data_IF_238977491519
#
_entry.id   IF_238977491519
#
_cell.length_a   1.000
_cell.length_b   1.000
_cell.length_c   1.000
_cell.angle_alpha   90.00
_cell.angle_beta   90.00
_cell.angle_gamma   90.00
#
_symmetry.space_group_name_H-M   'P 1'
#
loop_
_entity.id
_entity.type
_entity.pdbx_description
1 polymer ?
#
# COMPACT_ATOMS: atom_id res chain seq x y z
N UNK A 1 16.96 -0.25 -26.72
CA UNK A 1 17.69 -0.57 -25.78
C UNK A 1 16.95 -1.91 -25.14
N UNK A 2 18.12 -2.44 -24.51
CA UNK A 2 17.58 -4.08 -23.80
C UNK A 2 17.26 -3.72 -22.24
N UNK A 3 16.23 -3.64 -21.08
CA UNK A 3 15.71 -3.57 -19.79
C UNK A 3 15.34 -5.09 -19.59
N UNK A 4 16.13 -5.08 -18.24
CA UNK A 4 15.80 -5.93 -17.50
C UNK A 4 14.53 -5.41 -16.14
N UNK A 5 13.43 -6.36 -15.93
CA UNK A 5 12.90 -6.04 -15.01
C UNK A 5 12.96 -7.20 -13.90
N UNK A 6 13.67 -6.74 -12.85
CA UNK A 6 13.25 -8.04 -11.80
C UNK A 6 12.19 -8.03 -10.38
N UNK A 7 11.54 -8.97 -10.25
CA UNK A 7 10.52 -8.93 -9.79
C UNK A 7 8.94 -8.70 -10.78
N UNK A 8 8.06 -9.63 -10.81
CA UNK A 8 7.30 -9.63 -11.62
C UNK A 8 5.62 -8.76 -10.77
N UNK A 9 5.88 -8.96 -9.88
CA UNK A 9 4.56 -8.12 -9.13
C UNK A 9 3.73 -7.12 -10.01
N UNK A 10 2.65 -6.48 -9.42
CA UNK A 10 1.93 -5.71 -9.70
C UNK A 10 2.94 -4.68 -10.18
N UNK A 11 4.12 -3.98 -9.99
CA UNK A 11 4.28 -2.98 -10.29
C UNK A 11 5.72 -3.11 -11.63
N UNK A 12 6.04 -4.09 -11.30
CA UNK A 12 7.23 -4.95 -12.41
C UNK A 12 6.62 -5.33 -13.91
N UNK A 13 5.57 -6.32 -13.60
CA UNK A 13 4.46 -6.20 -14.78
C UNK A 13 3.65 -5.20 -15.56
N UNK A 14 3.50 -4.51 -15.07
CA UNK A 14 3.18 -3.20 -14.98
C UNK A 14 3.78 -2.52 -16.16
N UNK A 15 5.38 -2.31 -15.41
CA UNK A 15 7.05 -1.13 -15.97
C UNK A 15 6.79 -2.19 -17.17
N UNK A 16 7.25 -3.62 -17.39
CA UNK A 16 7.68 -4.17 -18.08
C UNK A 16 6.38 -4.07 -19.38
N UNK A 17 5.02 -4.19 -19.13
CA UNK A 17 4.09 -3.89 -20.22
C UNK A 17 4.31 -2.72 -21.31
N UNK A 18 4.25 -1.72 -20.03
CA UNK A 18 4.47 -0.37 -20.98
C UNK A 18 5.94 0.09 -21.38
N UNK A 19 7.25 -0.48 -20.93
CA UNK A 19 8.05 -0.69 -21.48
C UNK A 19 8.63 -0.93 -22.60
N UNK A 20 7.79 -2.21 -23.06
CA UNK A 20 7.44 -3.02 -24.50
C UNK A 20 7.28 -2.68 -25.45
N UNK A 21 6.64 -1.31 -25.37
CA UNK A 21 6.35 -0.29 -26.94
C UNK A 21 7.29 0.06 -26.91
N UNK A 22 8.41 0.60 -26.18
CA UNK A 22 9.49 1.08 -27.20
C UNK A 22 11.10 0.48 -26.83
N UNK A 23 11.01 -0.19 -26.03
CA UNK A 23 12.08 -1.10 -25.33
C UNK A 23 12.06 -2.81 -25.98
N UNK A 24 13.03 -3.62 -25.61
CA UNK A 24 12.93 -4.94 -25.71
C UNK A 24 13.03 -5.31 -24.35
N UNK A 25 11.92 -6.56 -23.97
CA UNK A 25 11.92 -6.69 -22.15
C UNK A 25 12.51 -7.89 -21.69
N UNK A 26 13.21 -8.00 -20.80
CA UNK A 26 13.87 -8.93 -20.29
C UNK A 26 13.12 -9.37 -18.83
N UNK A 27 11.67 -9.72 -18.90
CA UNK A 27 10.78 -10.22 -17.12
C UNK A 27 11.78 -11.28 -16.45
N UNK A 28 12.39 -10.91 -15.21
CA UNK A 28 12.55 -11.98 -14.78
C UNK A 28 11.82 -12.20 -12.90
N UNK A 29 11.52 -12.89 -12.78
CA UNK A 29 11.09 -13.30 -11.45
C UNK A 29 11.48 -15.04 -10.77
N UNK A 30 12.09 -14.93 -9.80
CA UNK A 30 12.69 -16.15 -9.25
C UNK A 30 11.14 -17.30 -8.71
N UNK A 31 9.71 -16.76 -9.10
CA UNK A 31 8.64 -18.13 -9.04
C UNK A 31 8.63 -18.24 -10.43
N UNK A 32 8.97 -20.07 -10.58
CA UNK A 32 8.28 -20.24 -11.62
C UNK A 32 7.32 -20.55 -12.53
N UNK A 33 6.42 -21.01 -11.59
CA UNK A 33 4.97 -20.85 -11.59
C UNK A 33 4.54 -19.49 -12.49
N UNK A 34 4.51 -18.35 -11.76
CA UNK A 34 4.10 -17.21 -12.42
C UNK A 34 4.97 -16.80 -13.58
N UNK A 35 6.05 -17.26 -13.77
CA UNK A 35 7.09 -16.82 -15.29
C UNK A 35 6.43 -18.00 -15.93
N UNK A 36 6.15 -18.83 -15.99
CA UNK A 36 5.35 -19.40 -16.87
C UNK A 36 3.54 -19.39 -17.15
N UNK A 37 3.04 -19.08 -15.98
CA UNK A 37 1.77 -18.35 -16.80
C UNK A 37 2.01 -17.19 -17.60
N UNK A 38 2.83 -16.51 -17.04
CA UNK A 38 3.35 -14.88 -17.89
C UNK A 38 3.64 -15.77 -19.42
N UNK A 39 4.14 -16.71 -19.46
CA UNK A 39 4.62 -16.78 -21.01
C UNK A 39 3.15 -17.94 -21.58
N UNK A 40 2.13 -18.31 -20.70
CA UNK A 40 1.04 -18.62 -21.30
C UNK A 40 -0.10 -17.74 -21.56
N UNK A 41 0.34 -16.14 -21.70
CA UNK A 41 -0.52 -15.59 -21.26
C UNK A 41 -1.62 -15.01 -20.27
N UNK A 42 -1.10 -15.35 -18.97
CA UNK A 42 -1.76 -15.70 -17.82
C UNK A 42 -1.11 -14.08 -16.84
N UNK A 43 -1.92 -13.30 -16.60
CA UNK A 43 -1.94 -12.00 -16.00
C UNK A 43 -2.95 -11.93 -14.44
N UNK A 44 -2.32 -12.77 -13.07
CA UNK A 44 -3.31 -12.77 -12.47
C UNK A 44 -3.54 -11.82 -11.40
N UNK A 45 -2.20 -10.90 -11.75
CA UNK A 45 -2.68 -9.39 -11.43
C UNK A 45 -3.70 -8.30 -11.98
N UNK A 46 -3.97 -8.94 -13.31
CA UNK A 46 -4.83 -7.92 -13.94
C UNK A 46 -4.12 -6.52 -14.67
N UNK A 47 -3.13 -6.02 -14.10
CA UNK A 47 -2.36 -4.74 -14.24
C UNK A 47 -2.79 -4.81 -16.04
N UNK A 48 -2.11 -5.94 -16.99
CA UNK A 48 -1.63 -5.98 -18.60
C UNK A 48 -2.49 -6.81 -18.72
N UNK A 49 -3.35 -7.58 -18.01
CA UNK A 49 -4.41 -8.70 -18.93
C UNK A 49 -3.71 -9.48 -19.94
N UNK A 50 -5.05 -9.39 -20.61
CA UNK A 50 -5.01 -10.41 -22.27
C UNK A 50 -3.92 -10.04 -23.20
N UNK A 51 -3.26 -8.79 -22.46
CA UNK A 51 -2.34 -7.97 -23.59
C UNK A 51 -0.93 -8.78 -23.47
N UNK A 52 -0.77 -9.28 -22.54
CA UNK A 52 0.48 -9.90 -21.60
C UNK A 52 1.05 -10.98 -23.27
N UNK A 53 0.59 -11.42 -23.98
CA UNK A 53 0.62 -12.26 -24.73
C UNK A 53 0.89 -11.56 -26.12
N UNK A 54 0.85 -9.95 -26.53
CA UNK A 54 0.82 -9.06 -27.15
C UNK A 54 2.64 -8.58 -27.04
N UNK A 55 3.07 -8.60 -25.92
CA UNK A 55 3.69 -7.37 -25.46
C UNK A 55 5.37 -7.84 -25.55
N UNK A 56 5.87 -9.09 -26.34
CA UNK A 56 6.77 -9.72 -26.70
C UNK A 56 8.31 -9.49 -26.04
N UNK A 57 7.69 -9.48 -24.58
CA UNK A 57 8.09 -9.78 -23.31
C UNK A 57 8.81 -11.07 -23.30
N UNK A 58 10.46 -10.96 -22.79
CA UNK A 58 10.60 -12.54 -22.66
C UNK A 58 11.30 -12.56 -21.32
N UNK A 59 10.03 -13.97 -20.94
CA UNK A 59 9.87 -13.87 -19.37
C UNK A 59 11.03 -15.58 -19.03
N UNK A 60 11.87 -14.86 -18.13
CA UNK A 60 12.50 -16.01 -17.53
C UNK A 60 12.67 -16.45 -16.26
N UNK A 61 13.66 -17.46 -15.64
CA UNK A 61 13.74 -17.64 -14.33
C UNK A 61 15.19 -17.20 -13.96
N UNK A 62 16.07 -17.29 -15.38
CA UNK A 62 17.87 -17.35 -15.29
C UNK A 62 18.00 -16.31 -15.00
N UNK A 63 18.59 -15.69 -14.06
CA UNK A 63 19.20 -14.33 -14.16
C UNK A 63 20.74 -13.89 -14.94
N UNK A 64 21.13 -14.98 -15.45
CA UNK A 64 21.67 -14.74 -16.36
C UNK A 64 21.50 -13.98 -17.78
N UNK A 65 20.27 -14.68 -17.83
CA UNK A 65 19.78 -13.57 -19.68
C UNK A 65 19.69 -12.07 -19.23
N UNK A 66 19.82 -11.84 -18.03
CA UNK A 66 20.08 -10.42 -18.00
C UNK A 66 21.29 -9.63 -18.33
N UNK A 67 22.31 -10.38 -18.79
CA UNK A 67 23.75 -9.78 -18.94
C UNK A 67 23.69 -8.44 -20.12
N UNK A 68 22.95 -8.81 -21.30
CA UNK A 68 22.60 -7.85 -21.93
C UNK A 68 22.13 -6.52 -21.43
N UNK A 69 21.32 -6.28 -20.67
CA UNK A 69 21.02 -5.23 -20.27
C UNK A 69 21.33 -3.73 -19.61
N UNK A 70 21.14 -2.98 -20.42
CA UNK A 70 21.06 -1.30 -20.37
C UNK A 70 21.18 -0.85 -18.87
N UNK A 71 19.86 -1.27 -18.88
CA UNK A 71 18.83 -0.36 -17.64
C UNK A 71 18.30 -2.05 -17.10
N UNK A 72 18.34 -2.05 -15.66
CA UNK A 72 18.09 -3.22 -14.56
C UNK A 72 16.56 -2.19 -13.81
N UNK A 73 15.68 -2.36 -13.98
CA UNK A 73 14.53 -1.80 -13.33
C UNK A 73 14.51 -3.25 -11.94
N UNK A 74 14.40 -2.87 -10.66
CA UNK A 74 14.71 -3.35 -8.95
C UNK A 74 13.24 -3.65 -8.72
N UNK A 75 12.11 -4.06 -8.50
CA UNK A 75 10.29 -3.83 -8.30
C UNK A 75 10.19 -5.23 -7.44
N UNK A 76 11.04 -5.75 -6.69
CA UNK A 76 10.98 -6.63 -5.54
C UNK A 76 10.11 -6.26 -4.46
N UNK A 77 9.22 -7.12 -3.82
CA UNK A 77 8.60 -6.26 -2.64
C UNK A 77 9.38 -6.47 -1.03
N UNK A 78 9.12 -4.97 -0.37
CA UNK A 78 9.52 -4.56 0.30
C UNK A 78 8.78 -4.36 1.72
N UNK A 79 8.02 -5.75 2.17
CA UNK A 79 6.89 -5.91 3.16
C UNK A 79 8.04 -5.06 4.63
N UNK A 80 6.55 -5.12 5.39
CA UNK A 80 7.16 -4.68 7.20
C UNK A 80 6.02 -6.08 7.58
N UNK A 81 7.35 -6.05 8.60
CA UNK A 81 7.00 -7.50 9.51
C UNK A 81 7.15 -7.31 11.12
N UNK A 82 5.46 -6.66 11.93
CA UNK A 82 6.02 -6.59 13.27
C UNK A 82 6.67 -5.38 13.12
N UNK A 83 6.25 -4.33 12.66
CA UNK A 83 6.46 -2.65 12.18
C UNK A 83 8.07 -2.53 11.66
N UNK A 84 8.94 -3.53 11.45
CA UNK A 84 10.18 -3.70 10.75
C UNK A 84 10.00 -3.91 9.33
N UNK A 85 11.23 -3.04 8.85
CA UNK A 85 11.03 -3.45 7.20
C UNK A 85 12.06 -4.19 6.80
N UNK A 86 11.50 -5.11 6.12
CA UNK A 86 12.16 -6.31 5.63
C UNK A 86 12.97 -6.23 4.20
N UNK A 87 14.13 -5.57 4.12
CA UNK A 87 14.55 -4.85 3.49
C UNK A 87 15.42 -6.52 2.22
N UNK A 88 15.14 -7.54 2.88
CA UNK A 88 15.91 -8.95 2.22
C UNK A 88 15.75 -8.93 1.31
N UNK A 89 14.89 -9.10 0.01
CA UNK A 89 14.29 -9.02 -0.97
C UNK A 89 15.19 -8.11 -2.10
N UNK A 90 15.35 -6.74 -1.98
CA UNK A 90 16.09 -5.64 -2.24
C UNK A 90 17.36 -6.33 -1.94
N UNK A 91 17.92 -6.32 -1.22
CA UNK A 91 19.53 -7.08 -1.22
C UNK A 91 19.91 -8.12 -2.09
N UNK A 92 19.36 -9.07 -1.72
CA UNK A 92 19.02 -10.25 -2.73
C UNK A 92 19.42 -10.07 -3.96
N UNK A 93 18.02 -9.56 -4.51
CA UNK A 93 17.98 -8.89 -5.70
C UNK A 93 19.68 -8.21 -6.31
N UNK A 94 19.60 -7.29 -5.72
CA UNK A 94 20.83 -6.63 -5.53
C UNK A 94 21.92 -7.49 -6.01
N UNK A 95 22.41 -8.62 -4.80
CA UNK A 95 23.21 -9.67 -5.14
C UNK A 95 23.30 -10.46 -6.77
N UNK A 96 22.12 -11.63 -6.87
CA UNK A 96 21.91 -11.90 -8.21
C UNK A 96 22.19 -11.59 -9.33
N UNK A 97 21.68 -10.29 -9.20
CA UNK A 97 21.60 -9.23 -10.99
C UNK A 97 23.13 -8.65 -10.84
N UNK A 98 24.05 -8.72 -9.66
CA UNK A 98 25.85 -8.12 -10.00
C UNK A 98 26.47 -8.70 -10.86
N UNK A 99 26.91 -10.18 -10.55
CA UNK A 99 27.84 -10.50 -11.51
C UNK A 99 27.30 -10.84 -12.89
N UNK A 100 26.03 -10.43 -12.94
CA UNK A 100 25.67 -10.49 -14.55
C UNK A 100 25.56 -9.12 -15.67
N UNK A 101 25.47 -7.62 -14.77
CA UNK A 101 24.90 -6.84 -14.90
C UNK A 101 26.49 -6.27 -16.22
N UNK A 102 25.85 -5.57 -17.11
CA UNK A 102 27.18 -5.25 -18.40
C UNK A 102 28.18 -4.25 -17.92
N UNK A 103 29.10 -3.40 -18.18
CA UNK A 103 29.70 -2.64 -18.44
C UNK A 103 28.65 -1.55 -18.98
N UNK A 104 28.76 -0.23 -18.09
CA UNK A 104 27.35 1.03 -18.30
C UNK A 104 26.35 0.48 -18.13
N UNK A 105 26.10 -0.68 -17.32
CA UNK A 105 24.57 -0.43 -16.94
C UNK A 105 24.12 0.46 -15.81
N UNK A 106 22.86 0.39 -16.02
CA UNK A 106 22.24 1.75 -14.62
C UNK A 106 21.24 0.09 -14.27
N UNK A 107 21.26 0.39 -13.04
CA UNK A 107 20.55 -0.38 -11.65
C UNK A 107 19.08 0.67 -11.32
N UNK A 108 18.56 0.49 -11.71
CA UNK A 108 16.96 1.40 -10.57
C UNK A 108 16.16 0.39 -10.11
N UNK A 109 16.51 0.95 -8.89
CA UNK A 109 15.13 0.68 -7.75
C UNK A 109 14.05 1.64 -7.53
N UNK A 110 13.36 0.71 -7.69
CA UNK A 110 11.42 1.03 -8.35
C UNK A 110 11.10 0.62 -6.35
N UNK A 111 11.36 -0.13 -5.46
CA UNK A 111 11.43 -0.78 -4.46
C UNK A 111 11.15 0.11 -3.03
N UNK A 112 9.79 0.36 -2.29
CA UNK A 112 9.79 1.32 -1.56
C UNK A 112 11.30 1.23 -0.64
N UNK A 113 11.79 1.96 -0.22
CA UNK A 113 12.63 1.83 0.85
C UNK A 113 13.43 3.51 1.69
N UNK A 114 13.66 3.50 2.54
CA UNK A 114 13.96 4.45 3.35
C UNK A 114 15.15 5.21 2.73
N UNK A 115 15.36 6.87 2.82
CA UNK A 115 16.79 7.53 2.78
C UNK A 115 17.80 7.00 2.99
N UNK A 116 18.93 7.13 1.60
CA UNK A 116 19.99 6.51 1.50
C UNK A 116 20.21 5.07 1.84
N UNK A 117 18.83 4.23 1.29
CA UNK A 117 18.73 2.79 1.04
C UNK A 117 20.21 2.36 -0.11
N UNK A 118 19.94 2.57 -1.37
CA UNK A 118 20.09 2.62 -2.53
C UNK A 118 21.72 3.17 -2.26
N UNK A 119 22.17 4.02 -1.84
CA UNK A 119 23.33 4.69 -1.38
C UNK A 119 24.46 4.04 -0.51
N UNK A 120 23.40 3.06 0.79
CA UNK A 120 24.32 3.03 1.60
C UNK A 120 24.40 1.27 1.91
N UNK A 121 22.83 0.41 1.16
CA UNK A 121 23.07 -0.58 1.04
C UNK A 121 23.02 -1.29 -0.68
N UNK A 122 22.34 -0.96 -0.73
CA UNK A 122 22.49 -1.70 -2.66
C UNK A 122 24.23 -1.26 -3.30
N UNK A 123 24.55 -0.34 -3.39
CA UNK A 123 25.82 -0.43 -4.32
C UNK A 123 27.00 -0.67 -3.57
N UNK A 124 27.27 -0.60 -2.21
CA UNK A 124 28.12 -2.12 -1.75
C UNK A 124 27.78 -3.23 -1.44
N UNK A 125 26.38 -3.75 -1.93
CA UNK A 125 26.22 -5.11 -2.54
C UNK A 125 26.65 -5.21 -3.83
N UNK A 126 26.35 -4.29 -4.87
CA UNK A 126 26.88 -4.53 -6.29
C UNK A 126 28.07 -4.04 -6.82
N UNK A 127 28.96 -3.54 -5.94
CA UNK A 127 29.99 -3.32 -5.78
C UNK A 127 31.19 -5.05 -5.56
N UNK A 128 30.72 -5.50 -4.45
CA UNK A 128 30.88 -6.55 -3.86
C UNK A 128 31.08 -7.61 -4.80
N UNK A 129 29.76 -8.19 -5.13
CA UNK A 129 29.26 -9.05 -6.23
C UNK A 129 29.44 -9.17 -7.52
N UNK A 130 29.56 -7.34 -7.99
CA UNK A 130 30.22 -7.55 -9.47
C UNK A 130 31.74 -7.13 -9.53
N UNK A 131 32.60 -7.01 -8.47
CA UNK A 131 34.22 -6.43 -8.95
C UNK A 131 33.98 -5.06 -9.47
N UNK A 132 32.50 -4.45 -9.80
CA UNK A 132 33.17 -3.27 -10.36
C UNK A 132 32.93 -2.00 -9.69
N UNK A 133 32.98 -0.83 -10.34
CA UNK A 133 32.84 0.28 -9.24
C UNK A 133 31.91 1.32 -9.83
N UNK A 134 30.89 1.95 -8.52
CA UNK A 134 29.96 2.73 -9.21
C UNK A 134 30.11 4.16 -9.55
N UNK A 135 29.30 4.49 -10.82
CA UNK A 135 29.63 5.49 -11.61
C UNK A 135 31.33 5.39 -12.39
N UNK A 136 31.72 4.42 -12.47
CA UNK A 136 32.86 4.21 -13.51
C UNK A 136 32.22 3.04 -14.26
N UNK A 137 31.94 2.02 -13.78
CA UNK A 137 31.77 0.65 -14.31
C UNK A 137 29.95 0.48 -14.41
N UNK A 138 29.12 0.98 -13.28
CA UNK A 138 28.01 0.69 -13.43
C UNK A 138 27.51 2.05 -12.97
N UNK A 139 26.26 2.52 -13.09
CA UNK A 139 25.47 3.56 -11.89
C UNK A 139 24.48 2.99 -12.23
N UNK A 140 23.77 3.77 -10.81
CA UNK A 140 22.15 3.17 -10.12
C UNK A 140 21.43 4.43 -9.99
N UNK A 141 20.20 4.66 -10.38
CA UNK A 141 19.20 5.25 -9.84
C UNK A 141 18.07 4.61 -9.51
N UNK A 142 17.33 5.58 -8.70
CA UNK A 142 16.10 5.42 -7.58
C UNK A 142 14.80 6.56 -8.57
N UNK A 143 13.96 5.43 -8.70
CA UNK A 143 12.30 6.06 -9.57
C UNK A 143 10.85 5.45 -8.38
N UNK A 144 10.51 5.84 -7.26
CA UNK A 144 9.38 5.23 -6.87
C UNK A 144 8.25 5.22 -7.63
N UNK A 145 7.47 4.20 -7.34
CA UNK A 145 6.32 4.09 -7.67
C UNK A 145 5.28 4.39 -7.34
N UNK A 146 3.93 5.26 -8.00
CA UNK A 146 3.01 5.82 -7.16
C UNK A 146 1.60 5.14 -7.60
N UNK A 147 1.61 4.30 -8.31
CA UNK A 147 0.02 3.58 -9.22
C UNK A 147 -0.36 3.01 -7.84
N UNK A 148 -1.68 2.77 -8.01
CA UNK A 148 -2.84 2.67 -7.27
C UNK A 148 -3.60 0.70 -7.65
N UNK A 149 -3.06 -0.02 -7.60
CA UNK A 149 -3.39 -1.15 -7.89
C UNK A 149 -4.87 -1.23 -8.61
N UNK A 150 -5.28 -1.43 -9.48
CA UNK A 150 -6.72 -1.58 -9.69
C UNK A 150 -7.19 -0.12 -10.36
N UNK A 151 -6.43 1.22 -10.09
CA UNK A 151 -6.76 2.68 -10.53
C UNK A 151 -6.99 2.57 -12.18
N UNK A 152 -7.61 2.35 -12.63
CA UNK A 152 -7.78 2.79 -14.45
C UNK A 152 -7.45 3.53 -14.81
N UNK A 153 -7.69 4.91 -13.90
CA UNK A 153 -7.50 6.70 -14.24
C UNK A 153 -5.98 7.11 -14.04
N UNK A 154 -5.62 6.78 -12.88
CA UNK A 154 -4.02 7.52 -12.70
C UNK A 154 -2.81 6.44 -12.52
N UNK A 155 -2.88 5.86 -14.15
CA UNK A 155 -1.90 4.86 -14.92
C UNK A 155 -0.22 5.52 -14.92
N UNK A 156 0.75 4.47 -14.76
CA UNK A 156 1.73 4.61 -15.12
C UNK A 156 2.25 6.09 -15.79
N UNK A 157 1.02 5.64 -17.29
CA UNK A 157 1.44 6.82 -18.16
C UNK A 157 1.37 7.92 -17.69
N UNK A 158 0.35 8.67 -16.99
CA UNK A 158 0.23 9.81 -16.51
C UNK A 158 0.13 10.54 -15.65
N UNK A 159 0.84 9.14 -14.53
CA UNK A 159 1.49 9.97 -13.11
C UNK A 159 3.09 10.86 -13.39
N UNK A 160 3.01 11.73 -12.63
CA UNK A 160 4.78 12.31 -12.76
C UNK A 160 5.54 11.16 -11.92
N UNK A 161 6.27 11.26 -12.58
CA UNK A 161 7.47 9.69 -12.35
C UNK A 161 8.72 10.82 -11.93
N UNK A 162 9.26 10.73 -10.81
CA UNK A 162 10.03 11.08 -9.71
C UNK A 162 11.52 10.11 -10.26
N UNK A 163 12.35 10.49 -10.81
CA UNK A 163 13.68 9.83 -10.99
C UNK A 163 15.16 10.73 -10.62
N UNK A 164 15.86 10.05 -9.97
CA UNK A 164 16.88 10.19 -9.57
C UNK A 164 18.20 9.51 -9.78
N UNK A 165 19.52 9.86 -10.65
CA UNK A 165 20.51 9.07 -10.64
C UNK A 165 21.52 9.66 -9.57
N UNK A 166 22.83 8.48 -9.48
CA UNK A 166 23.82 8.20 -8.98
C UNK A 166 24.41 9.65 -9.07
N UNK A 167 24.76 10.42 -9.80
CA UNK A 167 24.94 11.77 -10.75
C UNK A 167 24.07 12.41 -11.62
N UNK A 168 24.47 13.47 -12.09
CA UNK A 168 23.74 14.14 -13.27
C UNK A 168 23.26 14.00 -14.38
N UNK A 169 24.27 13.12 -14.76
CA UNK A 169 24.67 12.38 -16.12
C UNK A 169 23.63 11.14 -16.18
N UNK A 170 23.70 10.43 -14.98
CA UNK A 170 22.23 9.17 -14.44
C UNK A 170 21.22 9.72 -14.27
N UNK A 171 21.41 10.59 -13.92
CA UNK A 171 19.48 11.20 -13.56
C UNK A 171 19.01 11.72 -15.12
N UNK A 172 19.67 12.45 -16.25
CA UNK A 172 19.49 12.79 -17.08
C UNK A 172 19.24 11.37 -18.33
N UNK A 173 19.88 10.70 -18.34
CA UNK A 173 20.11 9.08 -19.45
C UNK A 173 18.39 8.67 -18.98
N UNK A 174 18.33 8.53 -16.82
CA UNK A 174 16.97 8.13 -16.66
C UNK A 174 15.91 8.47 -16.92
N UNK A 175 16.19 9.76 -17.13
CA UNK A 175 15.03 11.23 -17.57
C UNK A 175 14.44 10.59 -18.60
N UNK A 176 15.10 10.51 -19.81
CA UNK A 176 15.38 10.57 -20.86
C UNK A 176 14.16 8.58 -21.30
N UNK A 177 15.28 7.56 -20.69
CA UNK A 177 14.33 6.32 -20.51
C UNK A 177 12.86 6.34 -20.29
N UNK A 178 12.86 7.20 -19.14
CA UNK A 178 11.51 7.22 -18.70
C UNK A 178 10.37 7.51 -19.57
N UNK A 179 10.87 9.32 -20.14
CA UNK A 179 10.12 10.21 -20.95
C UNK A 179 10.02 8.79 -22.03
N UNK A 180 10.42 7.58 -22.76
CA UNK A 180 10.07 7.07 -23.80
C UNK A 180 9.20 6.38 -23.66
N UNK A 181 8.15 6.62 -22.41
CA UNK A 181 6.58 5.63 -22.11
C UNK A 181 6.38 6.71 -21.28
N UNK A 182 6.64 7.43 -19.98
CA UNK A 182 6.05 8.24 -19.48
C UNK A 182 6.00 9.20 -20.08
N UNK A 183 4.66 10.49 -19.64
CA UNK A 183 4.44 11.89 -20.13
C UNK A 183 4.69 12.40 -19.59
N UNK A 184 5.04 12.52 -18.15
CA UNK A 184 5.78 13.21 -17.10
C UNK A 184 6.35 13.50 -16.05
N UNK A 185 8.09 13.57 -16.35
CA UNK A 185 9.44 12.61 -15.42
C UNK A 185 9.48 13.71 -14.93
N UNK A 186 9.98 13.88 -13.64
CA UNK A 186 10.24 14.90 -12.80
C UNK A 186 11.86 14.32 -11.76
N UNK A 187 13.15 15.35 -12.69
CA UNK A 187 14.02 14.62 -12.23
C UNK A 187 14.26 15.56 -10.77
N UNK A 188 15.46 14.86 -10.09
CA UNK A 188 15.80 15.14 -8.87
C UNK A 188 17.07 15.01 -8.42
N UNK A 189 17.72 16.05 -7.66
CA UNK A 189 19.18 16.61 -7.77
C UNK A 189 19.24 14.46 -6.70
N UNK A 190 18.95 13.91 -5.78
CA UNK A 190 19.78 13.01 -5.05
C UNK A 190 18.92 12.28 -4.91
N UNK A 191 20.01 10.50 -5.38
CA UNK A 191 18.92 9.26 -4.82
C UNK A 191 18.02 9.37 -3.67
N UNK A 192 18.79 10.46 -2.37
CA UNK A 192 18.26 10.59 -1.02
C UNK A 192 16.44 11.25 -1.05
N UNK A 193 16.76 12.40 -2.12
CA UNK A 193 15.67 13.56 -2.30
C UNK A 193 14.26 12.35 -3.01
N UNK A 194 15.06 11.60 -4.25
CA UNK A 194 13.90 10.50 -4.64
C UNK A 194 12.76 9.75 -3.73
N UNK A 195 13.81 8.88 -2.90
CA UNK A 195 13.58 8.01 -1.93
C UNK A 195 12.97 8.77 -0.53
N UNK A 196 13.24 10.26 -0.16
CA UNK A 196 12.16 10.32 0.50
C UNK A 196 11.17 10.97 -0.09
N UNK A 197 10.90 11.58 -1.04
CA UNK A 197 9.36 11.64 -1.90
C UNK A 197 8.59 10.79 -1.50
N UNK A 198 8.41 9.85 -2.17
CA UNK A 198 7.29 8.16 -1.77
C UNK A 198 6.98 8.65 0.16
N UNK A 199 8.30 8.13 0.60
CA UNK A 199 7.80 7.48 2.19
C UNK A 199 7.40 9.10 2.85
N UNK A 200 7.62 10.15 2.38
CA UNK A 200 7.03 11.18 3.20
C UNK A 200 6.18 11.64 2.53
N UNK A 201 5.73 11.52 2.05
CA UNK A 201 4.30 11.42 0.87
C UNK A 201 3.17 11.10 1.32
N UNK A 202 3.56 9.66 2.01
CA UNK A 202 2.46 8.93 2.09
C UNK A 202 2.47 8.96 4.15
N UNK A 203 3.47 9.47 4.52
CA UNK A 203 3.45 9.82 5.94
C UNK A 203 3.07 11.29 5.82
N UNK A 204 2.84 12.35 5.33
CA UNK A 204 2.02 12.94 5.47
C UNK A 204 0.47 12.67 5.39
N UNK A 205 0.34 11.74 4.62
CA UNK A 205 -0.95 11.04 4.62
C UNK A 205 -1.91 10.66 5.74
N UNK A 206 -0.93 9.71 6.57
CA UNK A 206 -0.97 9.08 7.54
C UNK A 206 -1.13 10.19 8.77
N UNK A 207 -0.21 10.93 8.77
CA UNK A 207 -0.42 12.52 9.74
C UNK A 207 -1.81 13.35 9.91
N UNK A 208 -1.93 13.50 8.84
CA UNK A 208 -2.99 13.88 8.32
C UNK A 208 -4.28 13.10 8.91
N UNK A 209 -4.74 12.55 8.56
CA UNK A 209 -5.33 10.85 8.94
C UNK A 209 -5.77 11.56 10.67
N UNK A 210 -4.31 11.20 11.30
CA UNK A 210 -4.50 10.95 12.58
C UNK A 210 -4.97 12.48 13.06
N UNK A 211 -4.65 13.93 12.35
CA UNK A 211 -5.25 14.78 13.42
C UNK A 211 -6.67 14.56 13.54
N UNK A 212 -6.92 14.01 12.50
CA UNK A 212 -8.69 14.14 12.40
C UNK A 212 -9.32 12.64 13.17
N UNK A 213 -8.50 11.72 13.02
CA UNK A 213 -8.69 10.99 14.00
C UNK A 213 -8.68 10.96 15.53
N UNK A 214 -7.75 11.54 15.81
CA UNK A 214 -7.51 12.27 16.98
C UNK A 214 -9.07 13.40 17.74
N UNK A 215 -8.90 14.33 16.63
CA UNK A 215 -10.02 15.07 16.70
C UNK A 215 -11.56 14.67 16.78
N UNK A 216 -11.68 13.29 16.52
CA UNK A 216 -12.76 12.77 16.69
C UNK A 216 -13.33 11.95 17.56
N UNK A 217 -11.73 11.52 18.18
CA UNK A 217 -11.98 10.26 19.53
C UNK A 217 -12.02 11.43 20.40
N UNK A 218 -11.76 12.67 20.68
CA UNK A 218 -11.14 13.48 21.63
C UNK A 218 -13.00 14.69 21.98
N UNK A 219 -13.48 14.42 20.82
CA UNK A 219 -14.72 16.04 20.40
C UNK A 219 -15.97 14.76 20.36
N UNK A 220 -16.47 13.66 20.60
CA UNK A 220 -17.33 12.47 20.22
C UNK A 220 -19.12 13.30 19.87
N UNK A 221 -18.62 14.49 20.75
CA UNK A 221 -19.88 14.93 20.24
C UNK A 221 -19.89 15.84 19.33
N UNK A 222 -19.14 16.29 18.91
CA UNK A 222 -19.11 17.31 17.49
C UNK A 222 -19.13 16.29 16.22
N UNK A 223 -19.86 16.81 14.91
CA UNK A 223 -19.80 15.87 14.05
C UNK A 223 -18.28 16.37 12.98
N UNK A 224 -17.65 15.54 13.47
CA UNK A 224 -16.55 15.53 12.62
C UNK A 224 -16.39 15.50 10.76
N UNK A 225 -17.33 14.57 10.36
CA UNK A 225 -17.73 14.73 9.34
C UNK A 225 -18.19 16.18 8.59
N UNK A 226 -19.49 16.83 9.36
CA UNK A 226 -19.59 17.95 9.22
C UNK A 226 -18.50 18.86 9.08
N UNK A 227 -17.71 18.67 10.38
CA UNK A 227 -16.32 20.04 10.33
C UNK A 227 -15.45 19.90 9.21
N UNK A 228 -15.29 18.25 8.46
CA UNK A 228 -14.25 18.59 7.50
C UNK A 228 -14.80 18.68 6.09
N UNK A 229 -16.56 18.46 5.66
CA UNK A 229 -17.07 19.03 4.56
C UNK A 229 -16.83 20.56 4.43
N UNK A 230 -17.11 21.23 5.83
CA UNK A 230 -16.60 23.01 6.17
C UNK A 230 -15.76 23.14 5.73
N UNK A 231 -14.31 22.69 6.12
CA UNK A 231 -12.87 22.55 5.71
C UNK A 231 -12.94 22.07 4.30
N UNK A 232 -13.54 21.63 3.60
CA UNK A 232 -13.01 21.21 2.33
C UNK A 232 -13.96 22.04 1.47
N UNK A 233 -15.07 23.43 2.02
CA UNK A 233 -15.09 24.18 0.88
C UNK A 233 -14.04 25.54 0.37
N UNK A 234 -12.96 25.05 1.10
CA UNK A 234 -11.76 26.39 0.76
C UNK A 234 -10.98 25.55 -0.30
N UNK A 235 -10.23 26.72 -0.97
CA UNK A 235 -9.85 25.91 -2.13
C UNK A 235 -8.14 25.19 -1.47
N UNK A 236 -7.93 25.06 -0.29
CA UNK A 236 -6.25 25.11 -0.19
C UNK A 236 -7.07 23.53 1.20
N UNK A 237 -8.24 23.45 0.95
CA UNK A 237 -8.47 22.02 2.27
C UNK A 237 -7.51 20.43 1.28
N UNK A 238 -7.51 20.19 2.43
CA UNK A 238 -6.49 18.84 1.91
C UNK A 238 -7.34 17.66 1.72
N UNK A 239 -8.69 17.43 2.29
CA UNK A 239 -9.49 16.40 1.65
C UNK A 239 -9.31 15.21 2.91
N UNK A 240 -8.80 15.25 3.52
CA UNK A 240 -8.52 14.39 5.01
C UNK A 240 -9.83 13.86 5.65
N UNK A 241 -9.86 12.46 5.89
CA UNK A 241 -11.24 12.38 7.09
C UNK A 241 -10.97 11.44 7.58
N UNK A 242 -11.75 10.88 8.58
CA UNK A 242 -11.07 10.03 9.99
C UNK A 242 -11.70 9.16 9.01
N UNK A 243 -11.04 7.99 10.05
CA UNK A 243 -11.29 6.23 9.95
C UNK A 243 -9.91 5.35 10.00
N UNK A 244 -10.65 4.01 9.54
CA UNK A 244 -9.03 3.13 9.83
C UNK A 244 -8.10 3.13 8.99
N UNK A 245 -7.00 2.84 9.13
CA UNK A 245 -5.53 3.26 8.46
C UNK A 245 -4.86 2.22 8.24
N UNK A 246 -5.09 1.35 7.05
CA UNK A 246 -4.72 -0.28 7.41
C UNK A 246 -3.89 -0.26 5.60
N UNK A 247 -3.48 -1.10 5.15
CA UNK A 247 -2.58 -1.25 3.95
C UNK A 247 -1.74 -1.17 3.87
N UNK A 248 -0.88 -1.19 2.77
CA UNK A 248 0.64 -1.06 2.65
C UNK A 248 1.65 0.07 2.78
N UNK A 249 0.93 0.78 1.88
CA UNK A 249 1.38 2.29 1.79
C UNK A 249 1.20 2.81 3.36
N UNK A 250 0.09 3.79 3.31
CA UNK A 250 -0.04 4.38 4.27
C UNK A 250 0.20 4.19 6.14
N UNK A 251 0.05 2.46 6.18
CA UNK A 251 0.45 2.63 7.36
C UNK A 251 1.77 1.52 7.35
N UNK A 252 2.41 1.91 6.43
CA UNK A 252 3.39 1.00 6.48
C UNK A 252 4.84 1.67 5.94
N UNK A 253 4.61 2.84 5.33
CA UNK A 253 5.63 3.77 4.90
C UNK A 253 6.44 4.87 5.80
N UNK A 254 5.32 5.29 6.58
CA UNK A 254 6.30 5.75 7.75
C UNK A 254 7.09 5.29 8.70
N UNK A 255 6.97 4.09 8.74
CA UNK A 255 7.65 2.77 9.88
C UNK A 255 9.47 3.27 9.02
N UNK A 256 9.41 3.03 7.61
CA UNK A 256 10.71 3.18 6.75
C UNK A 256 11.79 5.08 7.23
N UNK A 257 10.88 5.95 7.74
CA UNK A 257 11.23 7.27 8.30
C UNK A 257 11.71 6.85 9.54
N UNK A 258 10.74 6.23 10.23
CA UNK A 258 10.79 6.00 11.84
C UNK A 258 11.95 5.16 11.77
N UNK A 259 11.95 4.21 11.28
CA UNK A 259 13.42 3.09 11.42
C UNK A 259 14.85 4.10 10.87
N UNK A 260 14.83 4.78 10.08
CA UNK A 260 15.98 5.10 9.25
C UNK A 260 15.95 6.34 10.09
N UNK A 261 15.52 7.07 11.11
CA UNK A 261 15.36 8.42 12.16
C UNK A 261 16.18 7.37 13.43
N UNK A 262 15.71 6.52 13.69
CA UNK A 262 16.06 5.79 15.06
C UNK A 262 17.43 4.95 14.50
N UNK A 263 17.71 4.33 13.55
CA UNK A 263 19.06 4.29 13.55
C UNK A 263 20.69 5.36 13.42
N UNK A 264 19.85 6.21 13.34
CA UNK A 264 20.71 8.12 13.47
C UNK A 264 20.85 8.11 15.05
N UNK A 265 20.28 7.48 15.58
CA UNK A 265 20.04 7.99 17.48
C UNK A 265 18.73 8.93 17.44
N UNK A 266 17.98 8.93 16.61
CA UNK A 266 17.13 9.93 16.94
C UNK A 266 16.04 9.50 16.69
N UNK A 267 15.13 9.94 16.96
CA UNK A 267 13.06 10.43 17.10
C UNK A 267 12.55 10.67 16.46
N UNK A 268 11.35 10.50 15.53
CA UNK A 268 10.70 11.53 14.66
C UNK A 268 9.36 11.09 14.78
N UNK A 269 9.46 11.99 16.21
CA UNK A 269 8.36 11.83 17.37
C UNK A 269 6.54 12.45 16.55
N UNK A 270 6.84 13.15 15.55
CA UNK A 270 5.81 13.41 14.89
C UNK A 270 5.00 12.69 14.49
N UNK A 271 6.07 11.29 13.35
CA UNK A 271 5.74 10.30 12.89
C UNK A 271 5.04 8.99 13.76
N UNK A 272 5.98 9.02 14.94
CA UNK A 272 5.44 8.00 15.97
C UNK A 272 4.35 8.15 16.55
N UNK A 273 3.66 9.89 17.06
CA UNK A 273 2.43 9.85 17.67
C UNK A 273 1.18 9.62 16.39
N UNK A 274 1.27 10.08 15.38
CA UNK A 274 0.71 9.62 14.34
C UNK A 274 0.19 8.57 14.16
N UNK A 275 1.42 7.43 14.03
CA UNK A 275 1.05 6.09 13.93
C UNK A 275 -0.07 5.35 15.32
N UNK A 276 0.35 6.03 16.27
CA UNK A 276 0.17 5.50 17.55
C UNK A 276 -1.20 6.22 17.58
N UNK A 277 -1.79 6.89 17.21
CA UNK A 277 -3.22 7.24 17.20
C UNK A 277 -3.97 6.54 16.61
N UNK A 278 -3.11 5.90 14.90
CA UNK A 278 -3.86 5.68 14.22
C UNK A 278 -4.32 4.08 14.39
N UNK A 279 -3.48 3.66 14.93
CA UNK A 279 -3.49 2.25 15.44
C UNK A 279 -4.51 2.57 16.61
N UNK A 280 -4.56 3.25 17.62
CA UNK A 280 -5.55 2.87 18.47
C UNK A 280 -7.29 3.49 18.34
N UNK A 281 -7.59 3.98 16.57
CA UNK A 281 -8.57 3.98 16.09
C UNK A 281 -9.46 2.39 16.32
N UNK A 282 -9.20 1.57 15.91
CA UNK A 282 -9.62 0.00 16.49
C UNK A 282 -9.85 -0.12 17.52
N UNK A 283 -9.45 0.06 18.45
CA UNK A 283 -9.70 0.15 20.15
C UNK A 283 -11.03 0.79 19.82
N UNK A 284 -10.56 2.00 19.87
CA UNK A 284 -11.85 3.28 20.14
C UNK A 284 -13.05 2.49 19.45
N UNK A 285 -13.46 2.11 18.62
CA UNK A 285 -13.95 1.64 17.91
C UNK A 285 -14.95 0.67 18.48
N UNK A 286 -14.35 -0.37 19.73
CA UNK A 286 -14.47 -1.34 20.52
C UNK A 286 -15.29 -0.90 21.31
N UNK A 287 -14.81 0.44 22.03
CA UNK A 287 -15.38 1.34 23.34
C UNK A 287 -16.74 1.92 23.22
N UNK A 288 -16.64 2.26 21.66
CA UNK A 288 -17.64 2.69 21.22
C UNK A 288 -19.00 2.18 21.03
N UNK A 289 -18.62 1.11 20.61
CA UNK A 289 -19.63 -0.16 20.31
C UNK A 289 -20.15 -0.74 22.24
N UNK A 290 -19.00 -0.93 22.82
CA UNK A 290 -19.61 -1.55 23.89
C UNK A 290 -20.43 -0.39 24.90
N UNK A 291 -20.07 1.09 24.83
CA UNK A 291 -20.56 2.01 24.82
C UNK A 291 -22.59 2.18 24.52
N UNK A 292 -22.70 1.99 23.06
CA UNK A 292 -23.85 1.53 23.15
C UNK A 292 -25.05 0.24 23.10
N UNK A 293 -24.04 -0.45 23.53
CA UNK A 293 -24.71 -2.03 23.54
C UNK A 293 -24.94 -1.69 25.17
N UNK A 294 -24.25 -0.98 26.00
CA UNK A 294 -24.60 -0.60 27.53
C UNK A 294 -26.29 0.14 27.61
N UNK A 295 -26.14 1.20 26.96
CA UNK A 295 -27.47 1.92 26.56
C UNK A 295 -28.16 1.36 26.49
N UNK A 296 -28.43 0.21 25.15
CA UNK A 296 -29.51 -0.50 25.16
C UNK A 296 -29.67 -2.10 26.34
N UNK A 297 -28.96 -1.65 27.22
CA UNK A 297 -29.05 -2.67 28.50
C UNK A 297 -28.52 -3.98 28.33
N UNK A 298 -27.44 -4.31 27.10
CA UNK A 298 -26.41 -5.18 26.79
C UNK A 298 -25.33 -5.33 26.92
N UNK A 299 -24.72 -6.60 27.34
CA UNK A 299 -23.02 -6.64 27.49
C UNK A 299 -22.84 -7.17 26.46
N UNK A 300 -21.17 -6.36 26.48
CA UNK A 300 -20.47 -6.68 25.01
C UNK A 300 -20.28 -8.17 25.03
N UNK A 301 -20.45 -9.13 26.03
CA UNK A 301 -20.12 -10.29 26.43
C UNK A 301 -21.05 -11.63 26.09
N UNK A 302 -21.97 -11.21 26.13
CA UNK A 302 -23.23 -11.73 25.52
C UNK A 302 -23.73 -11.13 24.04
N UNK A 303 -23.28 -10.37 23.24
CA UNK A 303 -24.13 -9.85 22.29
C UNK A 303 -23.40 -10.57 21.05
N UNK A 304 -24.52 -10.20 19.95
CA UNK A 304 -23.65 -10.54 18.82
C UNK A 304 -23.81 -9.42 17.90
N UNK A 305 -22.17 -9.18 17.46
CA UNK A 305 -22.41 -8.64 16.42
C UNK A 305 -21.92 -8.41 14.79
N UNK A 306 -22.19 -7.67 14.27
CA UNK A 306 -22.22 -7.81 12.75
C UNK A 306 -21.74 -6.53 12.51
N UNK A 307 -19.90 -7.23 11.93
CA UNK A 307 -19.15 -6.32 11.20
C UNK A 307 -19.43 -6.25 9.68
N UNK A 308 -19.85 -5.19 8.93
CA UNK A 308 -19.79 -4.98 7.44
C UNK A 308 -18.49 -4.00 6.80
N UNK A 309 -18.11 -5.22 6.16
CA UNK A 309 -16.59 -5.09 5.68
C UNK A 309 -15.21 -5.45 6.26
N UNK A 310 -14.30 -6.04 5.89
CA UNK A 310 -12.93 -6.24 6.27
C UNK A 310 -11.67 -5.82 5.25
N UNK A 311 -12.02 -5.54 4.35
CA UNK A 311 -11.01 -5.19 3.43
C UNK A 311 -10.25 -3.62 4.27
N UNK A 312 -8.98 -3.65 3.59
CA UNK A 312 -8.35 -2.83 3.99
C UNK A 312 -8.83 -1.34 3.32
N UNK A 313 -10.08 -0.92 2.56
CA UNK A 313 -10.38 0.34 1.81
C UNK A 313 -11.27 -0.31 1.27
N UNK A 314 -12.36 0.65 0.74
CA UNK A 314 -13.42 0.90 0.24
C UNK A 314 -13.24 0.22 -1.39
N UNK A 315 -14.45 -0.79 -1.25
CA UNK A 315 -14.37 -1.09 -3.07
C UNK A 315 -13.02 -2.25 -3.83
N UNK A 316 -12.25 -2.24 -2.68
CA UNK A 316 -11.52 -3.17 -3.04
C UNK A 316 -11.16 -4.72 -2.34
N UNK A 317 -11.08 -5.55 -3.04
CA UNK A 317 -10.57 -7.09 -2.47
C UNK A 317 -9.33 -7.50 -1.31
N UNK A 318 -8.82 -6.07 -1.29
CA UNK A 318 -7.33 -6.65 -0.60
C UNK A 318 -7.66 -6.52 1.29
N UNK A 319 -7.15 -7.61 1.72
CA UNK A 319 -7.30 -7.29 3.09
C UNK A 319 -5.58 -7.36 3.64
N UNK A 320 -4.85 -7.37 3.94
CA UNK A 320 -3.38 -6.98 4.00
C UNK A 320 -3.46 -5.94 4.64
N UNK A 321 -3.28 -6.00 6.21
CA UNK A 321 -2.89 -5.10 7.03
C UNK A 321 -4.53 -4.88 7.47
N UNK A 322 -5.53 -5.28 7.20
CA UNK A 322 -7.02 -4.50 7.55
C UNK A 322 -6.97 -4.05 9.46
N UNK A 323 -7.39 -2.84 9.12
CA UNK A 323 -7.77 -2.66 10.35
C UNK A 323 -8.91 -3.11 11.24
N UNK A 324 -9.97 -3.72 10.50
CA UNK A 324 -11.14 -4.46 10.75
C UNK A 324 -10.76 -5.83 11.48
N UNK A 325 -9.77 -6.19 11.18
CA UNK A 325 -9.24 -7.31 11.57
C UNK A 325 -8.79 -7.21 13.13
N UNK A 326 -8.39 -6.37 13.63
CA UNK A 326 -8.06 -5.82 14.97
C UNK A 326 -9.29 -5.30 15.88
N UNK A 327 -10.44 -5.36 15.37
CA UNK A 327 -11.82 -4.63 15.91
C UNK A 327 -12.68 -6.03 15.78
N UNK A 328 -12.48 -7.06 14.93
CA UNK A 328 -12.67 -8.63 15.34
C UNK A 328 -12.38 -9.32 16.37
N UNK A 329 -11.24 -9.26 16.26
CA UNK A 329 -10.10 -9.99 17.37
C UNK A 329 -10.26 -9.59 18.68
N UNK A 330 -10.28 -8.23 18.75
CA UNK A 330 -10.64 -7.69 20.14
C UNK A 330 -12.45 -8.05 20.81
N UNK A 331 -13.17 -7.64 19.95
CA UNK A 331 -14.45 -8.07 20.20
C UNK A 331 -14.51 -9.51 20.04
N UNK A 332 -14.21 -10.63 19.27
CA UNK A 332 -14.26 -11.75 20.07
C UNK A 332 -13.26 -12.35 21.65
N UNK A 333 -12.26 -11.62 21.25
CA UNK A 333 -11.10 -11.72 22.96
C UNK A 333 -12.26 -11.19 23.94
N UNK A 334 -13.48 -10.30 23.90
CA UNK A 334 -14.24 -9.85 24.66
C UNK A 334 -15.90 -10.71 25.29
N UNK A 335 -15.35 -11.83 24.57
CA UNK A 335 -16.40 -12.91 24.32
C UNK A 335 -17.90 -12.70 23.49
N UNK A 336 -17.80 -11.79 22.75
CA UNK A 336 -18.73 -11.10 21.41
C UNK A 336 -18.90 -12.20 20.80
N UNK A 337 -20.18 -12.55 20.08
CA UNK A 337 -19.87 -13.04 19.05
C UNK A 337 -19.95 -12.42 17.59
N UNK A 338 -19.21 -12.83 17.25
CA UNK A 338 -18.72 -11.62 15.95
C UNK A 338 -19.19 -12.53 14.57
N UNK A 339 -19.73 -11.69 14.15
CA UNK A 339 -20.09 -12.31 12.12
C UNK A 339 -19.80 -10.91 11.26
N UNK A 340 -18.69 -11.35 10.34
CA UNK A 340 -18.28 -10.42 8.94
C UNK A 340 -18.95 -10.82 7.85
N UNK A 341 -19.71 -9.78 7.61
CA UNK A 341 -19.49 -9.94 6.30
C UNK A 341 -18.71 -8.57 5.41
N UNK A 342 -18.36 -9.43 4.06
CA UNK A 342 -17.86 -8.67 3.27
C UNK A 342 -18.38 -9.11 1.50
N UNK A 343 -18.87 -8.79 0.57
CA UNK A 343 -18.90 -9.23 -0.38
C UNK A 343 -18.09 -9.39 -1.86
N UNK A 344 -17.13 -8.27 -1.20
CA UNK A 344 -16.25 -8.34 -1.86
C UNK A 344 -14.90 -9.26 -1.92
N UNK A 345 -14.56 -9.41 -0.79
CA UNK A 345 -13.46 -10.23 -0.34
C UNK A 345 -13.19 -11.11 -0.92
N UNK A 346 -11.77 -12.16 -1.26
CA UNK A 346 -11.48 -13.33 -1.51
C UNK A 346 -11.32 -14.00 0.03
N UNK A 347 -12.04 -14.91 -0.22
CA UNK A 347 -12.26 -15.71 1.35
C UNK A 347 -10.14 -16.61 1.41
N UNK A 348 -10.09 -17.13 0.35
CA UNK A 348 -8.70 -17.73 0.12
C UNK A 348 -7.71 -16.81 0.52
N UNK A 349 -7.55 -15.39 0.31
CA UNK A 349 -6.64 -14.72 0.96
C UNK A 349 -6.91 -14.11 2.67
N UNK A 350 -8.28 -13.94 2.89
CA UNK A 350 -8.62 -13.71 4.31
C UNK A 350 -8.20 -14.65 5.24
N UNK A 351 -8.40 -16.02 4.80
CA UNK A 351 -8.37 -17.17 5.48
C UNK A 351 -7.08 -17.55 5.55
N UNK A 352 -5.93 -16.80 4.64
CA UNK A 352 -4.28 -17.65 4.63
C UNK A 352 -3.94 -16.60 5.43
N UNK A 353 -4.07 -15.40 5.79
CA UNK A 353 -3.74 -14.33 6.52
C UNK A 353 -4.38 -13.99 7.85
N UNK A 354 -5.71 -14.60 7.93
CA UNK A 354 -6.08 -14.14 9.40
C UNK A 354 -6.84 -15.74 9.57
N UNK A 355 -6.92 -16.81 9.10
CA UNK A 355 -7.62 -18.15 9.49
C UNK A 355 -8.95 -17.80 9.76
N UNK A 356 -9.75 -17.20 9.06
CA UNK A 356 -11.14 -16.92 8.86
C UNK A 356 -11.61 -16.29 8.02
N UNK A 357 -13.20 -16.83 7.18
CA UNK A 357 -13.77 -16.22 6.55
C UNK A 357 -14.88 -15.44 6.56
N UNK A 358 -15.10 -14.40 5.73
CA UNK A 358 -16.36 -13.59 5.65
C UNK A 358 -17.78 -13.83 4.76
N UNK A 359 -18.85 -13.77 5.04
CA UNK A 359 -20.27 -14.54 4.69
C UNK A 359 -20.02 -13.14 3.86
N UNK A 360 -21.01 -13.53 2.41
CA UNK A 360 -21.68 -12.93 1.34
C UNK A 360 -22.45 -11.79 2.33
N UNK A 361 -23.34 -12.54 2.63
CA UNK A 361 -24.50 -11.78 3.52
C UNK A 361 -25.04 -12.06 4.77
N UNK A 362 -25.98 -12.03 5.32
CA UNK A 362 -26.23 -11.84 6.75
C UNK A 362 -27.41 -11.21 7.10
N UNK A 363 -28.37 -11.59 7.71
CA UNK A 363 -30.17 -11.36 7.23
C UNK A 363 -30.54 -11.81 9.43
N UNK A 364 -29.84 -12.12 9.46
CA UNK A 364 -30.55 -12.50 11.36
C UNK A 364 -30.17 -11.34 12.23
N UNK A 365 -31.22 -11.56 13.21
CA UNK A 365 -30.88 -10.22 14.52
C UNK A 365 -29.65 -10.36 14.54
N UNK A 366 -29.01 -9.18 15.04
CA UNK A 366 -28.02 -8.25 15.77
C UNK A 366 -27.74 -7.61 17.04
N UNK A 367 -27.39 -7.53 18.34
CA UNK A 367 -27.07 -6.67 19.13
C UNK A 367 -26.55 -5.22 18.34
N UNK A 368 -25.74 -5.30 17.48
CA UNK A 368 -24.76 -4.34 17.56
C UNK A 368 -24.40 -4.31 15.90
N UNK A 369 -24.65 -3.20 15.10
CA UNK A 369 -23.54 -3.56 13.34
C UNK A 369 -22.82 -2.58 13.34
N UNK A 370 -21.16 -2.82 12.52
CA UNK A 370 -19.96 -2.33 12.79
C UNK A 370 -20.02 -2.00 11.35
N UNK A 371 -20.34 -0.77 10.34
CA UNK A 371 -19.89 -0.45 9.51
C UNK A 371 -18.50 0.39 9.28
N UNK A 372 -17.20 -1.26 9.49
CA UNK A 372 -16.13 -0.70 9.04
C UNK A 372 -15.13 -0.19 8.34
N UNK A 373 -15.75 -0.37 6.84
CA UNK A 373 -15.60 -0.41 5.72
C UNK A 373 -16.60 0.16 4.65
N UNK A 374 -16.55 1.40 3.87
CA UNK A 374 -17.68 2.06 3.01
C UNK A 374 -17.60 1.34 2.00
N UNK A 375 -18.01 -0.20 2.10
CA UNK A 375 -18.22 -0.59 0.27
C UNK A 375 -19.60 0.62 -0.41
N UNK A 376 -19.24 0.69 -1.45
CA UNK A 376 -21.10 0.74 -1.89
C UNK A 376 -21.88 0.19 -1.67
N UNK A 377 -22.10 -1.05 -1.75
CA UNK A 377 -23.25 -2.13 -1.78
C UNK A 377 -23.48 -1.79 -0.42
N UNK A 378 -22.93 -1.85 0.49
CA UNK A 378 -23.50 -1.04 2.13
C UNK A 378 -24.45 -0.18 1.87
N UNK A 379 -24.52 0.91 1.07
CA UNK A 379 -25.17 2.00 1.25
C UNK A 379 -26.92 1.70 0.54
N UNK A 380 -27.41 0.47 0.21
CA UNK A 380 -28.51 -0.42 0.17
C UNK A 380 -28.86 -1.05 1.24
N UNK A 381 -28.52 -1.01 2.59
CA UNK A 381 -28.99 -1.77 3.52
C UNK A 381 -29.87 -0.96 4.03
N UNK A 382 -30.77 -1.52 4.45
CA UNK A 382 -32.38 -1.36 4.99
C UNK A 382 -31.68 -1.42 7.06
N UNK A 383 -31.68 -0.35 7.26
CA UNK A 383 -31.54 -0.35 9.04
C UNK A 383 -32.61 -0.02 9.42
N UNK A 384 -32.84 -0.64 10.95
CA UNK A 384 -33.77 -0.62 12.17
C UNK A 384 -33.11 0.73 12.68
N UNK A 385 -34.17 1.74 12.85
CA UNK A 385 -33.73 3.17 13.16
C UNK A 385 -33.47 3.32 14.81
N UNK A 386 -33.86 1.67 15.47
CA UNK A 386 -33.13 1.26 17.28
C UNK A 386 -32.22 0.58 16.92
N UNK A 387 -32.00 -0.40 15.95
CA UNK A 387 -30.10 -0.83 16.04
C UNK A 387 -28.92 0.12 16.59
N UNK A 388 -28.48 -0.46 16.83
CA UNK A 388 -26.91 0.15 17.48
C UNK A 388 -26.25 0.00 16.60
N UNK A 389 -25.44 1.07 15.98
CA UNK A 389 -24.88 1.29 14.85
C UNK A 389 -23.86 2.33 14.93
N UNK A 390 -22.42 1.36 14.64
CA UNK A 390 -20.95 2.00 14.73
C UNK A 390 -20.77 2.67 13.00
N UNK A 391 -20.24 3.54 12.53
CA UNK A 391 -20.23 3.94 11.25
C UNK A 391 -19.33 4.79 11.60
N UNK A 392 -18.03 3.67 10.89
CA UNK A 392 -16.43 4.20 10.77
C UNK A 392 -16.39 5.69 9.68
N UNK A 393 -17.40 5.30 8.67
CA UNK A 393 -16.77 6.12 7.69
C UNK A 393 -18.04 7.59 7.64
N UNK A 394 -19.01 7.52 8.63
CA UNK A 394 -20.44 8.06 8.22
C UNK A 394 -21.04 8.12 7.26
N UNK A 395 -21.06 6.83 6.23
CA UNK A 395 -22.28 6.24 5.29
C UNK A 395 -23.70 6.86 5.46
N UNK A 396 -24.00 6.56 6.84
CA UNK A 396 -25.57 6.70 7.94
C UNK A 396 -25.86 7.84 8.14
N UNK A 397 -25.11 8.61 8.41
CA UNK A 397 -25.19 9.76 9.45
C UNK A 397 -26.31 10.73 8.91
N UNK A 398 -26.80 10.78 7.56
CA UNK A 398 -28.28 11.35 7.69
C UNK A 398 -29.89 10.52 7.63
N UNK A 399 -29.52 9.77 8.73
CA UNK A 399 -30.59 8.59 8.88
C UNK A 399 -30.52 8.83 10.30
N UNK A 400 -32.02 9.21 10.40
CA UNK A 400 -32.46 9.36 11.84
C UNK A 400 -31.98 7.58 13.28
N UNK A 401 -31.10 7.55 12.80
CA UNK A 401 -31.10 6.31 13.88
C UNK A 401 -30.77 6.54 14.98
N UNK A 402 -31.35 6.04 16.26
CA UNK A 402 -31.05 6.46 17.87
C UNK A 402 -30.15 6.11 18.34
N UNK A 403 -29.65 4.86 18.30
CA UNK A 403 -28.41 4.52 18.81
C UNK A 403 -27.07 4.24 17.82
N UNK A 404 -26.57 5.90 17.49
CA UNK A 404 -26.12 5.85 16.48
C UNK A 404 -24.46 6.52 17.14
N UNK A 405 -22.90 6.19 16.54
CA UNK A 405 -21.97 6.63 16.55
C UNK A 405 -21.17 6.88 15.12
N UNK A 406 -20.80 7.76 15.18
CA UNK A 406 -19.72 8.12 13.50
C UNK A 406 -18.63 8.52 14.16
N UNK A 407 -16.85 7.60 13.83
CA UNK A 407 -15.74 8.29 13.78
C UNK A 407 -15.58 9.50 13.63
#
# INVERSE_FOLDING_TARGET
MKVAVIGLGYVGISLAGYFSEKHHIIGFDVNKEKVEEYKLGIDRTEEIGERVNQLGIDFTTKIEDIQEAEIILVTVPTPTVAGTIDASYVKKASEMIAPYMKQGAIVVYESTVYPFFTREECIPILEKYSGKECGVDFSVGYSPERVNPGDKKNTIKNITKVVAGYDEETTYKLGEFYRSVIEKVYPVATLEAAEACKVLENSQRDLNIALINQFAMLYPEIDTNAVVKAMNTKWNALGFTSGLVGGHCIAEDPQYLIHKTRSRGNKFTLLEEARYINEEVPRHIVVKTMELLNKSGKALSTSKILIKGITFKENCPDVRNSKTVTIVEALKKSGAEVIVVDPIVDNKDLKQYYGFEALKEYNDNVDAIIYAVAHEIFKEDEIDINQNVIDVKGIWQEYNIKNYYAL
#
